data_IF_365197189613
#
_entry.id   IF_365197189613
#
_cell.length_a   1.000
_cell.length_b   1.000
_cell.length_c   1.000
_cell.angle_alpha   90.00
_cell.angle_beta   90.00
_cell.angle_gamma   90.00
#
_symmetry.space_group_name_H-M   'P 1'
#
loop_
_entity.id
_entity.type
_entity.pdbx_description
1 polymer ?
#
# COMPACT_ATOMS: atom_id res chain seq x y z
N UNK A 1 35.91 42.22 8.76
CA UNK A 1 36.04 43.06 7.19
C UNK A 1 35.76 41.86 5.57
N UNK A 2 35.14 42.67 4.89
CA UNK A 2 35.05 42.01 3.79
C UNK A 2 34.93 40.96 3.24
N UNK A 3 33.63 40.19 3.24
CA UNK A 3 32.97 40.55 1.86
C UNK A 3 33.76 40.32 0.38
N UNK A 4 32.78 38.88 -0.35
CA UNK A 4 32.13 38.99 -1.22
C UNK A 4 33.26 38.90 -2.64
N UNK A 5 32.94 38.23 -3.64
CA UNK A 5 33.06 38.02 -5.36
C UNK A 5 32.76 36.96 -5.44
N UNK A 6 31.18 36.52 -6.42
CA UNK A 6 30.71 36.51 -7.67
C UNK A 6 30.90 35.14 -8.16
N UNK A 7 29.90 34.97 -8.69
CA UNK A 7 29.14 34.77 -9.77
C UNK A 7 29.23 34.46 -11.12
N UNK A 8 28.58 33.69 -11.55
CA UNK A 8 27.95 33.36 -13.30
C UNK A 8 29.06 32.25 -13.47
N UNK A 9 28.90 31.48 -14.30
CA UNK A 9 27.87 31.38 -15.61
C UNK A 9 27.02 30.26 -16.60
N UNK A 10 25.63 30.94 -16.22
CA UNK A 10 24.37 30.15 -17.85
C UNK A 10 25.09 30.25 -18.80
N UNK A 11 24.38 29.75 -19.74
CA UNK A 11 24.62 29.80 -21.32
C UNK A 11 25.71 28.54 -21.70
N UNK A 12 25.41 28.08 -22.89
CA UNK A 12 24.53 28.50 -24.08
C UNK A 12 23.49 27.03 -24.39
N UNK A 13 22.14 27.62 -25.13
CA UNK A 13 21.49 27.17 -25.92
C UNK A 13 22.31 28.07 -27.65
N UNK A 14 22.33 27.11 -28.80
CA UNK A 14 22.04 27.39 -30.18
C UNK A 14 22.42 26.09 -30.97
N UNK A 15 21.57 25.44 -32.00
CA UNK A 15 21.66 25.71 -32.85
C UNK A 15 21.57 24.81 -33.74
N UNK A 16 20.91 23.57 -34.66
CA UNK A 16 21.16 22.82 -35.80
C UNK A 16 19.85 22.92 -36.14
N UNK A 17 19.73 23.53 -37.57
CA UNK A 17 18.84 24.03 -37.98
C UNK A 17 19.35 23.36 -39.54
N UNK A 18 18.82 22.38 -39.90
CA UNK A 18 19.66 21.27 -40.97
C UNK A 18 18.56 21.27 -42.04
N UNK A 19 17.85 21.91 -43.09
CA UNK A 19 16.47 21.55 -44.20
C UNK A 19 16.78 20.44 -44.50
N UNK A 20 16.16 18.92 -45.01
CA UNK A 20 15.48 18.58 -46.14
C UNK A 20 14.01 19.25 -46.79
N UNK A 21 14.35 19.88 -47.67
CA UNK A 21 13.53 20.45 -48.97
C UNK A 21 13.16 18.74 -49.63
N UNK A 22 11.87 18.84 -49.23
CA UNK A 22 10.83 17.83 -50.20
C UNK A 22 9.72 18.61 -50.72
N UNK A 23 9.86 18.71 -52.21
CA UNK A 23 8.44 19.58 -52.87
C UNK A 23 7.41 18.72 -52.59
N UNK A 24 6.44 19.04 -51.77
CA UNK A 24 4.76 18.24 -52.07
C UNK A 24 4.40 19.79 -52.73
N UNK A 25 3.20 19.32 -54.11
CA UNK A 25 2.58 20.02 -54.44
C UNK A 25 1.01 20.69 -53.73
N UNK A 26 0.98 21.49 -53.52
CA UNK A 26 -0.15 21.82 -53.23
C UNK A 26 -1.80 21.50 -54.02
N UNK A 27 -1.91 20.44 -53.95
CA UNK A 27 -3.78 19.67 -54.44
C UNK A 27 -4.44 20.44 -52.98
N UNK A 28 -5.12 21.43 -53.06
CA UNK A 28 -6.55 21.72 -52.73
C UNK A 28 -6.89 20.46 -52.33
N UNK A 29 -6.60 20.27 -50.17
CA UNK A 29 -7.25 19.27 -49.34
C UNK A 29 -7.95 20.24 -49.39
N UNK A 30 -9.38 20.40 -48.94
CA UNK A 30 -10.35 20.75 -48.25
C UNK A 30 -10.26 19.48 -47.20
N UNK A 31 -9.77 20.03 -46.24
CA UNK A 31 -9.99 19.28 -44.40
C UNK A 31 -10.90 19.38 -43.84
N UNK A 32 -12.11 18.81 -44.46
CA UNK A 32 -13.03 18.17 -43.95
C UNK A 32 -12.95 17.98 -42.93
N UNK A 33 -12.46 18.99 -41.73
CA UNK A 33 -13.10 18.74 -39.93
C UNK A 33 -14.42 18.30 -39.68
N UNK A 34 -14.22 16.81 -39.75
CA UNK A 34 -15.30 15.96 -39.23
C UNK A 34 -15.41 16.54 -37.79
N UNK A 35 -15.76 17.44 -37.36
CA UNK A 35 -16.99 17.21 -36.07
C UNK A 35 -17.34 16.30 -35.92
N UNK A 36 -16.49 15.57 -35.02
CA UNK A 36 -17.44 14.23 -34.57
C UNK A 36 -18.63 14.74 -33.92
N UNK A 37 -20.03 14.25 -33.96
CA UNK A 37 -21.07 14.62 -33.40
C UNK A 37 -20.53 14.06 -32.49
N UNK A 38 -21.09 15.25 -31.26
CA UNK A 38 -20.32 14.90 -29.84
C UNK A 38 -21.63 13.72 -29.60
N UNK A 39 -21.00 12.85 -29.13
CA UNK A 39 -20.76 11.25 -28.86
C UNK A 39 -22.02 10.81 -27.84
N UNK A 40 -23.01 10.97 -28.05
CA UNK A 40 -24.42 10.20 -27.39
C UNK A 40 -23.93 9.32 -26.05
N UNK A 41 -22.56 8.85 -26.19
CA UNK A 41 -22.22 8.05 -24.72
C UNK A 41 -21.60 9.00 -23.74
N UNK A 42 -21.90 10.23 -23.70
CA UNK A 42 -22.08 10.83 -22.48
C UNK A 42 -23.99 11.17 -22.14
N UNK A 43 -24.35 10.44 -22.61
CA UNK A 43 -26.15 10.71 -22.40
C UNK A 43 -26.18 9.90 -21.31
N UNK A 44 -26.23 8.87 -21.08
CA UNK A 44 -25.41 7.44 -19.82
C UNK A 44 -25.71 7.97 -18.96
N UNK A 45 -25.02 8.78 -18.32
CA UNK A 45 -24.60 8.89 -17.39
C UNK A 45 -25.56 10.11 -16.83
N UNK A 46 -26.14 11.06 -17.57
CA UNK A 46 -26.99 12.50 -16.60
C UNK A 46 -28.12 11.97 -16.29
N UNK A 47 -29.13 11.32 -15.81
CA UNK A 47 -29.92 10.85 -14.98
C UNK A 47 -29.64 9.97 -13.59
N UNK A 48 -28.31 10.00 -12.71
CA UNK A 48 -28.70 9.67 -11.75
C UNK A 48 -28.80 10.58 -10.38
N UNK A 49 -29.77 10.54 -9.68
CA UNK A 49 -30.49 10.92 -8.84
C UNK A 49 -29.56 11.19 -7.57
N UNK A 50 -29.88 12.20 -6.69
CA UNK A 50 -28.94 12.82 -5.74
C UNK A 50 -28.48 11.50 -4.62
N UNK A 51 -29.75 10.84 -4.72
CA UNK A 51 -29.79 9.28 -3.73
C UNK A 51 -28.75 8.38 -4.43
N UNK A 52 -29.24 7.86 -5.73
CA UNK A 52 -28.33 7.29 -6.41
C UNK A 52 -27.27 7.30 -6.16
N UNK A 53 -26.36 8.34 -6.38
CA UNK A 53 -25.22 8.68 -5.77
C UNK A 53 -24.93 8.86 -4.39
N UNK A 54 -25.73 8.66 -3.11
CA UNK A 54 -25.29 8.84 -1.60
C UNK A 54 -25.00 6.80 -1.78
N UNK A 55 -26.36 6.37 -2.39
CA UNK A 55 -26.13 4.75 -2.76
C UNK A 55 -24.60 4.15 -2.84
N UNK A 56 -23.92 4.86 -3.88
CA UNK A 56 -23.06 4.49 -4.44
C UNK A 56 -21.80 5.14 -3.93
N UNK A 57 -21.72 6.05 -3.12
CA UNK A 57 -20.89 6.72 -2.15
C UNK A 57 -20.56 5.87 -1.53
N UNK A 58 -21.73 5.37 -0.86
CA UNK A 58 -21.89 4.20 0.81
C UNK A 58 -21.27 3.30 0.39
N UNK A 59 -21.77 2.40 -1.14
CA UNK A 59 -21.23 1.27 -1.18
C UNK A 59 -19.45 1.50 -1.59
N UNK A 60 -18.98 1.83 -2.12
CA UNK A 60 -17.76 2.03 -2.62
C UNK A 60 -16.77 2.68 -1.17
N UNK A 61 -17.16 3.32 -0.10
CA UNK A 61 -17.10 3.71 1.14
C UNK A 61 -16.62 2.35 1.93
N UNK A 62 -17.93 1.69 2.09
CA UNK A 62 -17.96 0.20 2.57
C UNK A 62 -17.20 -0.61 1.94
N UNK A 63 -16.83 -0.64 0.88
CA UNK A 63 -15.96 -1.36 0.09
C UNK A 63 -14.39 -1.40 0.43
N UNK A 64 -14.16 0.11 0.42
CA UNK A 64 -12.83 0.48 0.95
C UNK A 64 -12.42 0.16 2.55
N UNK A 65 -13.14 0.21 3.31
CA UNK A 65 -13.08 0.14 4.50
C UNK A 65 -12.91 -1.47 4.75
N UNK A 66 -14.42 -2.21 4.02
CA UNK A 66 -13.82 -4.14 4.24
C UNK A 66 -12.45 -4.02 3.64
N UNK A 67 -11.47 -3.57 2.42
CA UNK A 67 -10.60 -3.79 2.22
C UNK A 67 -9.61 -3.91 3.04
N UNK A 68 -9.82 -2.86 4.07
CA UNK A 68 -8.85 -2.50 4.84
C UNK A 68 -8.70 -3.51 6.42
N UNK A 69 -10.26 -3.47 6.91
CA UNK A 69 -10.52 -4.29 7.75
C UNK A 69 -9.86 -6.47 7.41
N UNK A 70 -10.20 -6.52 6.46
CA UNK A 70 -9.75 -7.63 5.59
C UNK A 70 -8.12 -8.14 5.78
N UNK A 71 -7.50 -6.89 5.33
CA UNK A 71 -5.90 -6.98 5.41
C UNK A 71 -5.35 -6.89 6.56
N UNK A 72 -6.17 -5.91 7.72
CA UNK A 72 -5.60 -5.77 8.94
C UNK A 72 -5.46 -7.05 9.91
N UNK A 73 -6.77 -7.29 9.80
CA UNK A 73 -7.00 -8.90 9.97
C UNK A 73 -6.39 -9.84 9.39
N UNK A 74 -6.22 -10.82 8.46
CA UNK A 74 -5.48 -11.25 8.06
C UNK A 74 -3.41 -11.28 8.04
N UNK A 75 -3.47 -9.88 8.20
CA UNK A 75 -2.12 -9.91 8.51
C UNK A 75 -1.53 -9.64 10.15
N UNK A 76 -2.74 -9.28 10.76
CA UNK A 76 -2.24 -9.32 11.81
C UNK A 76 -2.01 -10.43 12.38
N UNK A 77 -3.34 -11.54 12.08
CA UNK A 77 -3.46 -12.81 12.63
C UNK A 77 -2.10 -13.46 12.59
N UNK A 78 -1.32 -13.82 11.08
CA UNK A 78 -0.51 -14.08 10.98
C UNK A 78 1.18 -13.80 11.44
N UNK A 79 1.29 -12.69 11.86
CA UNK A 79 2.09 -12.15 12.37
C UNK A 79 1.89 -12.00 14.09
N UNK A 80 0.88 -11.98 14.38
CA UNK A 80 0.25 -12.75 16.17
C UNK A 80 1.52 -14.21 16.36
N UNK A 81 0.80 -14.98 15.29
CA UNK A 81 0.82 -16.25 15.59
C UNK A 81 2.46 -16.93 15.36
N UNK A 82 3.33 -16.04 14.08
CA UNK A 82 4.60 -16.17 14.04
C UNK A 82 5.63 -15.59 15.70
N UNK A 83 5.03 -14.12 16.61
CA UNK A 83 5.33 -13.62 17.17
C UNK A 83 5.20 -14.73 18.38
N UNK A 84 4.39 -15.10 18.72
CA UNK A 84 3.95 -16.49 19.61
C UNK A 84 4.89 -17.39 19.51
N UNK A 85 5.06 -18.15 18.57
CA UNK A 85 6.32 -19.59 17.48
C UNK A 85 7.26 -18.95 18.51
N UNK A 86 8.11 -17.79 17.97
CA UNK A 86 8.83 -17.08 18.54
C UNK A 86 9.44 -17.29 19.97
N UNK A 87 8.54 -16.65 20.54
CA UNK A 87 8.55 -15.96 22.15
C UNK A 87 8.64 -17.88 22.86
N UNK A 88 8.48 -18.92 21.88
CA UNK A 88 8.71 -19.80 22.83
C UNK A 88 9.62 -20.94 22.30
N UNK A 89 10.51 -20.20 20.89
CA UNK A 89 11.85 -20.60 20.72
C UNK A 89 13.31 -21.45 21.17
N UNK A 90 12.70 -20.59 22.66
CA UNK A 90 14.06 -21.11 23.82
C UNK A 90 13.16 -22.08 24.76
N UNK A 91 12.05 -22.59 24.64
CA UNK A 91 11.73 -23.63 25.50
C UNK A 91 11.53 -24.81 24.42
N UNK A 92 10.98 -24.61 23.33
CA UNK A 92 11.08 -25.40 22.40
C UNK A 92 12.79 -26.15 22.45
N UNK A 93 13.31 -25.15 21.63
CA UNK A 93 14.91 -25.59 21.47
C UNK A 93 15.14 -26.59 22.50
N UNK A 94 15.26 -26.17 23.99
CA UNK A 94 15.50 -26.82 25.05
C UNK A 94 14.66 -28.10 25.46
N UNK A 95 14.04 -28.07 24.90
CA UNK A 95 13.11 -29.09 25.23
C UNK A 95 13.21 -30.66 24.15
N UNK A 96 13.76 -30.24 23.11
CA UNK A 96 14.04 -30.98 21.75
C UNK A 96 15.34 -31.18 21.79
N UNK A 97 16.18 -30.74 22.90
CA UNK A 97 18.16 -31.45 22.86
C UNK A 97 17.85 -32.60 23.82
N UNK A 98 18.90 -33.27 23.81
CA UNK A 98 19.08 -34.35 24.82
C UNK A 98 19.61 -33.50 26.42
N UNK A 99 18.96 -33.85 27.41
CA UNK A 99 18.58 -32.83 28.74
C UNK A 99 20.26 -33.14 29.26
N UNK A 100 20.38 -33.91 28.86
CA UNK A 100 22.14 -34.22 29.34
C UNK A 100 23.40 -33.50 28.65
N UNK A 101 22.86 -32.59 27.65
CA UNK A 101 24.11 -31.78 26.93
C UNK A 101 23.86 -30.84 28.03
N UNK A 102 22.69 -30.10 28.22
CA UNK A 102 22.28 -29.44 29.26
C UNK A 102 22.82 -29.01 30.63
N UNK A 103 22.60 -30.25 31.23
CA UNK A 103 22.92 -30.81 32.75
C UNK A 103 24.63 -30.87 32.62
N UNK A 104 24.79 -31.74 31.86
CA UNK A 104 26.84 -32.00 31.85
C UNK A 104 27.09 -30.32 31.24
N UNK A 105 26.70 -29.24 31.05
CA UNK A 105 27.40 -28.14 29.86
C UNK A 105 28.17 -27.42 31.44
N UNK A 106 29.33 -27.01 31.36
CA UNK A 106 29.87 -25.81 32.06
C UNK A 106 29.10 -24.81 32.62
N UNK A 107 29.50 -23.87 33.11
CA UNK A 107 28.04 -22.72 33.35
C UNK A 107 28.52 -21.77 32.33
N UNK A 108 29.71 -21.09 32.12
CA UNK A 108 30.39 -20.26 30.67
C UNK A 108 29.73 -20.53 29.66
N UNK A 109 29.45 -22.04 29.18
CA UNK A 109 28.62 -22.56 27.86
C UNK A 109 27.46 -22.68 28.09
N UNK A 110 26.42 -22.91 29.19
CA UNK A 110 24.96 -22.59 29.04
C UNK A 110 24.47 -20.94 29.08
N UNK A 111 25.36 -20.11 30.04
CA UNK A 111 25.15 -18.71 29.12
C UNK A 111 25.13 -18.06 28.11
N UNK A 112 26.18 -18.95 27.55
CA UNK A 112 26.71 -18.08 26.17
C UNK A 112 24.90 -18.93 25.06
N UNK A 113 24.67 -20.10 25.20
CA UNK A 113 23.85 -20.51 24.60
C UNK A 113 22.52 -19.85 24.87
N UNK A 114 22.14 -19.50 25.91
CA UNK A 114 21.03 -18.60 26.73
C UNK A 114 20.64 -17.49 25.98
N UNK A 115 21.97 -16.75 25.71
CA UNK A 115 22.02 -15.66 25.17
C UNK A 115 22.14 -15.51 24.04
N UNK A 116 22.68 -16.79 23.23
CA UNK A 116 22.30 -16.89 21.82
C UNK A 116 21.02 -17.44 21.23
N UNK A 117 20.30 -17.93 22.10
CA UNK A 117 18.75 -18.25 21.77
C UNK A 117 18.03 -16.61 22.06
N UNK A 118 17.95 -15.98 22.92
CA UNK A 118 17.48 -14.80 23.52
C UNK A 118 17.58 -13.83 22.17
N UNK A 119 19.14 -13.84 21.82
CA UNK A 119 19.51 -12.94 20.99
C UNK A 119 18.37 -13.64 19.17
N UNK A 120 18.18 -14.67 19.20
CA UNK A 120 18.11 -15.20 17.87
C UNK A 120 16.52 -15.05 18.00
N UNK A 121 15.52 -14.87 19.25
CA UNK A 121 14.34 -14.70 19.64
C UNK A 121 13.71 -13.29 19.54
N UNK A 122 14.87 -12.48 20.09
CA UNK A 122 14.98 -10.86 19.46
C UNK A 122 15.00 -10.70 18.21
N UNK A 123 15.85 -10.98 17.54
CA UNK A 123 16.00 -10.58 16.21
C UNK A 123 15.03 -10.92 15.29
N UNK A 124 14.65 -12.08 15.27
CA UNK A 124 12.94 -13.16 14.73
C UNK A 124 11.97 -12.20 14.82
N UNK A 125 12.24 -11.25 16.11
CA UNK A 125 10.49 -10.49 16.55
C UNK A 125 10.31 -9.46 16.07
N UNK A 126 12.00 -8.46 16.33
CA UNK A 126 12.21 -7.20 15.61
C UNK A 126 12.04 -7.24 14.04
N UNK A 127 12.73 -8.39 13.43
CA UNK A 127 12.40 -8.48 11.77
C UNK A 127 10.83 -8.53 11.52
N UNK A 128 10.03 -9.66 12.02
CA UNK A 128 8.77 -9.75 11.94
C UNK A 128 7.84 -8.47 12.16
N UNK A 129 8.04 -7.93 13.27
CA UNK A 129 7.55 -6.15 13.48
C UNK A 129 7.91 -5.46 12.50
N UNK A 130 9.02 -5.10 12.11
CA UNK A 130 9.62 -4.25 11.23
C UNK A 130 8.77 -4.55 9.83
N UNK A 131 8.78 -5.66 9.53
CA UNK A 131 7.78 -6.16 8.12
C UNK A 131 6.59 -6.13 7.93
N UNK A 132 6.00 -6.31 9.47
CA UNK A 132 4.54 -6.13 9.98
C UNK A 132 4.05 -4.59 9.71
N UNK A 133 4.88 -3.46 10.67
CA UNK A 133 4.73 -2.21 10.21
C UNK A 133 4.63 -1.34 8.78
N UNK A 134 5.90 -1.92 7.90
CA UNK A 134 6.05 -1.28 6.52
C UNK A 134 5.04 -1.98 5.70
N UNK A 135 4.52 -3.09 6.02
CA UNK A 135 3.06 -3.26 5.18
C UNK A 135 1.90 -2.76 5.10
N UNK A 136 1.21 -2.54 6.88
CA UNK A 136 0.58 -1.62 7.54
C UNK A 136 0.77 -0.17 7.42
N UNK A 137 1.74 0.53 6.60
CA UNK A 137 1.81 2.09 6.43
C UNK A 137 1.82 2.07 5.05
N UNK A 138 2.24 1.04 3.86
CA UNK A 138 1.89 0.72 2.99
C UNK A 138 0.20 0.75 2.69
N UNK A 139 -0.40 -0.02 3.00
CA UNK A 139 -2.02 -0.30 2.59
C UNK A 139 -2.54 1.10 3.55
N UNK A 140 -2.39 1.80 4.62
CA UNK A 140 -2.65 3.13 4.77
C UNK A 140 -2.51 3.55 4.15
N UNK A 141 -1.35 4.48 3.45
CA UNK A 141 -1.08 4.75 2.11
C UNK A 141 -2.41 4.93 1.00
N UNK A 142 -2.91 3.52 0.81
CA UNK A 142 -4.11 3.80 -0.37
C UNK A 142 -5.21 4.25 0.35
N UNK A 143 -5.73 3.90 1.98
CA UNK A 143 -6.42 4.40 2.89
C UNK A 143 -6.76 5.54 2.58
N UNK A 144 -5.45 6.46 3.03
CA UNK A 144 -5.74 7.73 2.84
C UNK A 144 -6.30 8.78 1.87
N UNK A 145 -5.40 7.87 0.49
CA UNK A 145 -5.87 8.50 -0.91
C UNK A 145 -7.11 8.27 -1.01
N UNK A 146 -7.69 7.09 -0.78
CA UNK A 146 -9.46 6.86 -0.41
C UNK A 146 -10.08 7.74 -0.40
N UNK A 147 -9.97 7.83 1.01
CA UNK A 147 -10.58 8.96 1.82
C UNK A 147 -10.38 10.59 1.56
N UNK A 148 -9.18 10.83 1.02
CA UNK A 148 -8.84 12.30 0.17
C UNK A 148 -10.05 11.94 -1.11
N UNK A 149 -10.22 11.31 -1.28
CA UNK A 149 -11.46 11.44 -2.97
C UNK A 149 -12.98 10.94 -2.23
N UNK A 150 -12.77 10.47 -1.43
CA UNK A 150 -14.31 9.96 -1.00
C UNK A 150 -14.85 11.42 -0.14
N UNK A 151 -13.83 12.01 0.28
CA UNK A 151 -14.10 13.68 1.54
C UNK A 151 -14.74 14.22 0.22
N UNK A 152 -13.89 14.61 -0.87
CA UNK A 152 -14.49 15.42 -1.69
C UNK A 152 -15.99 14.99 -2.80
N UNK A 153 -15.97 13.74 -2.80
CA UNK A 153 -17.26 13.36 -3.09
C UNK A 153 -18.20 13.67 -2.28
N UNK A 154 -18.14 13.62 -1.29
CA UNK A 154 -19.56 13.88 -0.23
C UNK A 154 -19.30 15.59 -0.11
N UNK A 155 -18.23 16.09 -0.41
CA UNK A 155 -18.52 17.92 -0.04
C UNK A 155 -19.50 18.03 -0.90
N UNK A 156 -19.56 17.47 -2.46
CA UNK A 156 -20.23 17.66 -3.80
C UNK A 156 -21.56 17.49 -3.03
N UNK A 157 -22.29 15.78 -2.75
CA UNK A 157 -23.09 15.64 -2.41
C UNK A 157 -23.97 16.25 -1.30
N UNK A 158 -22.79 16.95 -0.65
CA UNK A 158 -23.61 17.65 0.53
C UNK A 158 -24.05 19.03 0.01
N UNK A 159 -23.85 19.69 -0.82
CA UNK A 159 -23.76 21.28 -1.89
C UNK A 159 -25.07 20.67 -2.43
N UNK A 160 -26.00 19.76 -3.19
CA UNK A 160 -26.54 18.86 -3.71
C UNK A 160 -27.66 18.81 -2.65
N UNK A 161 -27.48 18.48 -2.03
CA UNK A 161 -28.21 17.93 -0.56
C UNK A 161 -29.03 19.43 -0.31
N UNK A 162 -27.89 20.48 -0.07
CA UNK A 162 -28.48 21.38 0.53
C UNK A 162 -29.27 22.57 -0.67
N UNK A 163 -28.86 22.02 -1.72
CA UNK A 163 -29.84 23.09 -2.64
C UNK A 163 -31.40 22.52 -2.72
N UNK A 164 -31.30 21.06 -3.17
CA UNK A 164 -32.41 20.06 -3.25
C UNK A 164 -33.36 20.36 -2.36
N UNK A 165 -32.62 20.66 -0.77
CA UNK A 165 -33.77 20.78 0.36
C UNK A 165 -34.78 22.06 -0.04
N UNK A 166 -34.07 22.72 -0.40
CA UNK A 166 -34.69 24.12 -0.81
C UNK A 166 -35.21 24.26 -1.70
N UNK A 167 -35.49 23.55 -2.85
CA UNK A 167 -36.81 23.47 -4.01
C UNK A 167 -36.75 22.74 -4.57
N UNK A 168 -36.35 21.50 -4.40
CA UNK A 168 -37.26 19.67 -4.76
C UNK A 168 -36.55 19.12 -6.06
N UNK A 169 -37.06 18.57 -6.31
CA UNK A 169 -36.77 17.87 -7.39
C UNK A 169 -36.39 18.94 -8.91
N UNK A 170 -37.24 20.09 -9.16
CA UNK A 170 -37.03 20.62 -10.03
C UNK A 170 -35.58 21.56 -10.43
N UNK A 171 -34.65 21.53 -9.23
CA UNK A 171 -33.35 21.86 -9.09
C UNK A 171 -32.60 20.83 -9.27
N UNK A 172 -32.60 19.56 -9.41
CA UNK A 172 -32.04 18.41 -9.66
C UNK A 172 -31.36 18.59 -11.05
N UNK A 173 -31.90 19.42 -11.96
CA UNK A 173 -31.59 19.40 -13.21
C UNK A 173 -31.25 20.19 -13.98
N UNK A 174 -30.59 21.08 -12.52
CA UNK A 174 -29.66 22.57 -12.82
C UNK A 174 -28.66 22.29 -13.86
N UNK A 175 -28.07 23.07 -14.41
CA UNK A 175 -26.39 22.45 -14.47
C UNK A 175 -25.64 23.16 -13.21
N UNK A 176 -25.73 23.51 -12.79
CA UNK A 176 -24.96 23.78 -11.57
C UNK A 176 -25.17 22.30 -10.75
N UNK A 177 -25.90 21.58 -10.62
CA UNK A 177 -26.30 20.68 -9.83
C UNK A 177 -25.62 19.44 -10.78
N UNK A 178 -26.20 19.12 -11.65
CA UNK A 178 -25.67 18.23 -12.86
C UNK A 178 -24.14 18.39 -12.40
N UNK A 179 -23.25 19.40 -12.84
CA UNK A 179 -22.03 19.38 -12.51
C UNK A 179 -21.27 18.71 -11.20
N UNK A 180 -22.04 18.92 -10.14
CA UNK A 180 -21.56 18.49 -8.77
C UNK A 180 -21.58 16.95 -8.81
N UNK A 181 -22.79 16.69 -9.60
CA UNK A 181 -22.82 15.09 -9.86
C UNK A 181 -21.91 14.51 -10.32
N UNK A 182 -21.45 14.77 -11.72
CA UNK A 182 -20.64 14.15 -12.49
C UNK A 182 -19.04 14.49 -11.73
N UNK A 183 -18.81 15.41 -10.78
CA UNK A 183 -17.50 15.92 -10.36
C UNK A 183 -17.71 14.68 -9.25
N UNK A 184 -19.09 14.11 -8.13
CA UNK A 184 -18.80 13.61 -7.16
C UNK A 184 -18.40 12.28 -7.81
N UNK A 185 -19.12 11.67 -8.49
CA UNK A 185 -19.21 10.56 -9.31
C UNK A 185 -17.99 10.05 -10.17
N UNK A 186 -17.07 10.95 -10.49
CA UNK A 186 -15.51 10.74 -10.97
C UNK A 186 -14.88 10.32 -10.22
N UNK A 187 -15.40 11.25 -8.80
CA UNK A 187 -14.17 10.77 -8.00
C UNK A 187 -14.65 9.65 -6.93
N UNK A 188 -15.76 8.96 -6.86
CA UNK A 188 -16.42 7.91 -6.65
C UNK A 188 -15.78 6.84 -7.52
N UNK A 189 -15.84 6.78 -8.92
CA UNK A 189 -15.19 5.92 -10.05
C UNK A 189 -13.80 5.69 -9.55
N UNK A 190 -13.08 6.83 -9.43
CA UNK A 190 -11.44 6.80 -9.10
C UNK A 190 -11.38 5.88 -8.09
N UNK A 191 -11.93 6.29 -7.03
CA UNK A 191 -11.82 5.60 -5.72
C UNK A 191 -11.98 3.67 -5.74
N UNK A 192 -13.23 3.65 -6.82
CA UNK A 192 -13.65 2.29 -7.02
C UNK A 192 -12.93 1.19 -8.06
N UNK A 193 -11.80 2.14 -9.16
CA UNK A 193 -10.74 1.84 -10.19
C UNK A 193 -9.59 1.35 -8.68
N UNK A 194 -9.36 2.17 -8.29
CA UNK A 194 -8.16 2.15 -7.10
C UNK A 194 -7.85 1.32 -5.89
N UNK A 195 -9.12 0.54 -5.69
CA UNK A 195 -9.57 -0.27 -4.70
C UNK A 195 -9.58 -2.01 -5.88
N UNK A 196 -9.70 -2.13 -7.00
CA UNK A 196 -8.58 -2.84 -7.53
C UNK A 196 -7.65 -3.21 -7.53
N UNK A 197 -6.81 -1.91 -8.01
CA UNK A 197 -5.41 -2.05 -7.75
C UNK A 197 -5.01 -2.55 -6.30
N UNK A 198 -5.15 -1.88 -5.32
CA UNK A 198 -5.35 -1.64 -4.60
C UNK A 198 -5.31 -3.62 -3.66
N UNK A 199 -6.38 -4.30 -4.04
CA UNK A 199 -6.81 -5.27 -3.85
C UNK A 199 -5.52 -5.99 -4.29
N UNK A 200 -5.26 -6.49 -5.61
CA UNK A 200 -3.81 -6.96 -5.79
C UNK A 200 -2.71 -6.46 -5.42
N UNK A 201 -2.27 -5.33 -4.77
CA UNK A 201 -0.88 -5.23 -3.96
C UNK A 201 -1.38 -5.83 -2.55
N UNK A 202 -2.44 -5.94 -1.99
CA UNK A 202 -2.84 -6.22 -1.01
C UNK A 202 -2.86 -8.16 -1.01
N UNK A 203 -3.01 -8.78 -2.19
CA UNK A 203 -2.11 -9.94 -2.25
C UNK A 203 -1.21 -10.27 -2.03
N UNK A 204 -0.36 -9.43 -2.88
CA UNK A 204 0.63 -9.45 -2.82
C UNK A 204 1.53 -9.45 -1.74
N UNK A 205 1.01 -8.38 -0.93
CA UNK A 205 1.56 -8.14 0.78
C UNK A 205 1.13 -9.01 1.40
N UNK A 206 0.29 -9.78 1.24
CA UNK A 206 0.04 -11.04 2.33
C UNK A 206 1.30 -12.23 1.76
N UNK A 207 1.43 -12.51 0.20
CA UNK A 207 1.97 -13.65 0.36
C UNK A 207 3.79 -13.26 0.40
N UNK A 208 4.01 -11.49 0.37
CA UNK A 208 5.58 -11.69 0.80
C UNK A 208 5.64 -11.57 2.53
N UNK A 209 4.49 -11.42 2.94
CA UNK A 209 4.29 -11.52 4.72
C UNK A 209 5.08 -13.18 5.07
N UNK A 210 4.13 -13.66 4.46
CA UNK A 210 3.61 -14.70 4.68
C UNK A 210 4.97 -15.75 4.11
N UNK A 211 5.81 -15.45 2.99
CA UNK A 211 7.12 -16.14 2.76
C UNK A 211 8.00 -15.42 3.51
N UNK A 212 7.95 -13.95 3.88
CA UNK A 212 9.21 -13.59 4.47
C UNK A 212 9.06 -14.07 6.33
N UNK A 213 7.99 -14.42 6.87
CA UNK A 213 8.24 -14.83 8.02
C UNK A 213 8.20 -16.63 7.98
N UNK A 214 7.80 -17.19 7.07
CA UNK A 214 8.66 -18.14 6.60
C UNK A 214 10.08 -18.48 6.33
N UNK A 215 10.72 -17.55 5.90
CA UNK A 215 11.90 -17.43 5.75
C UNK A 215 12.72 -17.28 7.17
N UNK A 216 11.75 -15.85 8.43
CA UNK A 216 12.47 -16.13 9.32
C UNK A 216 12.62 -17.07 10.45
N UNK A 217 11.31 -18.08 10.48
CA UNK A 217 11.46 -19.51 11.09
C UNK A 217 12.12 -19.86 10.74
N UNK A 218 12.49 -20.63 9.90
CA UNK A 218 13.45 -21.25 8.94
C UNK A 218 14.81 -20.47 9.37
N UNK A 219 15.63 -19.53 9.23
CA UNK A 219 16.52 -19.10 9.70
C UNK A 219 16.81 -18.94 11.21
N UNK A 220 15.76 -18.69 12.10
CA UNK A 220 15.46 -19.02 13.56
C UNK A 220 16.10 -20.41 13.99
N UNK A 221 15.21 -21.59 13.52
CA UNK A 221 15.95 -22.57 13.63
C UNK A 221 16.76 -23.41 13.40
N UNK A 222 17.35 -22.20 12.24
CA UNK A 222 18.68 -23.14 11.66
C UNK A 222 19.99 -22.70 12.58
N UNK A 223 19.78 -21.33 13.36
CA UNK A 223 20.60 -20.83 14.28
C UNK A 223 20.39 -21.05 15.36
N UNK A 224 19.06 -21.83 16.42
CA UNK A 224 18.82 -22.05 17.34
C UNK A 224 19.67 -23.91 17.11
N UNK A 225 19.86 -24.41 15.98
CA UNK A 225 20.60 -26.03 15.80
C UNK A 225 21.65 -25.62 15.92
N UNK A 226 22.20 -24.45 15.38
CA UNK A 226 23.89 -24.09 15.66
C UNK A 226 23.91 -23.83 16.88
N UNK A 227 23.65 -23.10 17.26
CA UNK A 227 23.42 -23.24 18.83
C UNK A 227 23.49 -24.48 19.82
N UNK A 228 23.04 -25.25 19.73
CA UNK A 228 22.95 -26.59 20.48
C UNK A 228 23.97 -27.55 19.77
N UNK A 229 24.61 -27.62 18.61
CA UNK A 229 25.91 -27.73 18.48
C UNK A 229 26.80 -27.33 18.67
N UNK A 230 27.18 -25.92 18.81
CA UNK A 230 28.07 -24.95 20.10
C UNK A 230 28.36 -25.61 21.08
N UNK A 231 26.82 -26.02 21.75
CA UNK A 231 27.02 -26.24 23.34
C UNK A 231 27.43 -27.58 23.43
N UNK A 232 26.77 -28.10 22.73
CA UNK A 232 27.61 -30.33 22.27
C UNK A 232 29.33 -30.46 22.24
N UNK A 233 29.62 -29.25 20.90
CA UNK A 233 30.63 -29.22 21.35
C UNK A 233 31.67 -28.63 22.66
N UNK A 234 31.16 -27.54 23.22
CA UNK A 234 31.63 -27.55 24.53
C UNK A 234 31.61 -28.02 25.60
N UNK A 235 30.81 -29.11 25.49
CA UNK A 235 30.53 -30.04 26.81
C UNK A 235 31.54 -31.40 26.57
N UNK A 236 32.03 -31.38 24.94
CA UNK A 236 33.02 -32.13 24.57
C UNK A 236 34.35 -31.94 24.97
N UNK A 237 34.44 -30.42 25.07
CA UNK A 237 35.79 -30.04 24.95
C UNK A 237 36.22 -29.64 26.20
N UNK A 238 35.30 -29.85 27.23
CA UNK A 238 35.51 -29.43 28.53
C UNK A 238 35.45 -30.63 29.39
#
# INVERSE_FOLDING_TARGET
MYASISLARFFAFAALVGSVYARVQPNNAEIYVDVAPHSEEQEEIEKRYTKELVEEFNSVSADALLLFTEYTAKAGAELKTFLRNMSLLTADTIGSMDPRVLDNAPASCRVKFESQLKKIEYDAHRAASFNGENHHKFLLGHMIVFRMHLNKSEEYIKKCDRIIKDCGIPCETTPRITKWRRLALEEINRVRDDIEHSRRSYRDLLLHAHRRLNHLRKHAKTRASAAVQELTECVQAG
#
